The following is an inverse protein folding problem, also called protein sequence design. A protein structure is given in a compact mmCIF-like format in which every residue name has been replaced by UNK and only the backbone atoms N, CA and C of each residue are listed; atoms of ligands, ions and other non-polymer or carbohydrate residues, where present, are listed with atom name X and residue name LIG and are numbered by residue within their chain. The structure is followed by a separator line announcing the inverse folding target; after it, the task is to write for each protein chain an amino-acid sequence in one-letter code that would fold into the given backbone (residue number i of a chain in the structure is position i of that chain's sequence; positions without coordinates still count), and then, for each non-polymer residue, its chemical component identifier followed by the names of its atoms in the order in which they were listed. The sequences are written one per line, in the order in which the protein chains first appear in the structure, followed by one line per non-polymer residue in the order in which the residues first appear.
data_IF_166872349281
#
_entry.id   IF_166872349281
#
_cell.length_a   1.000
_cell.length_b   1.000
_cell.length_c   1.000
_cell.angle_alpha   90.00
_cell.angle_beta   90.00
_cell.angle_gamma   90.00
#
_symmetry.space_group_name_H-M   'P 1'
#
loop_
_entity.id
_entity.type
_entity.pdbx_description
1 polymer ?
#
# COMPACT_ATOMS: atom_id res chain seq x y z
N UNK A 1 -8.39 6.93 0.31
CA UNK A 1 -9.13 6.05 -0.86
C UNK A 1 -8.30 6.22 -2.35
N UNK A 2 -8.02 4.99 -3.20
CA UNK A 2 -7.70 5.21 -4.42
C UNK A 2 -8.28 5.60 -5.05
N UNK A 3 -7.88 6.64 -5.85
CA UNK A 3 -8.89 7.73 -7.14
C UNK A 3 -9.04 6.66 -8.41
N UNK A 4 -8.39 5.38 -8.63
CA UNK A 4 -8.27 4.62 -9.64
C UNK A 4 -9.53 3.78 -9.21
N UNK A 5 -10.05 3.60 -8.28
CA UNK A 5 -11.54 3.11 -8.20
C UNK A 5 -12.40 3.50 -7.84
N UNK A 6 -13.42 3.99 -8.97
CA UNK A 6 -14.23 4.95 -9.30
C UNK A 6 -15.83 4.24 -8.65
N UNK A 7 -15.83 3.38 -8.46
CA UNK A 7 -16.93 2.59 -9.28
C UNK A 7 -18.25 2.83 -10.15
N UNK A 8 -17.17 2.75 -11.29
CA UNK A 8 -17.95 3.06 -12.40
C UNK A 8 -18.56 1.87 -13.63
N UNK A 9 -19.66 2.27 -13.88
CA UNK A 9 -20.93 1.19 -13.84
C UNK A 9 -21.64 1.74 -15.46
N UNK A 10 -22.27 0.68 -16.57
CA UNK A 10 -23.60 1.21 -16.84
C UNK A 10 -24.50 2.39 -16.70
N UNK A 11 -24.77 3.28 -17.20
CA UNK A 11 -25.74 4.34 -16.30
C UNK A 11 -26.75 3.90 -16.67
N UNK A 12 -27.70 2.87 -17.49
CA UNK A 12 -28.81 2.38 -17.61
C UNK A 12 -29.20 1.51 -16.30
N UNK A 13 -28.14 0.56 -15.73
CA UNK A 13 -28.30 -0.26 -14.97
C UNK A 13 -28.05 0.49 -13.30
N UNK A 14 -27.45 1.26 -13.31
CA UNK A 14 -27.13 2.18 -11.89
C UNK A 14 -28.52 3.08 -11.77
N UNK A 15 -29.04 3.40 -13.05
CA UNK A 15 -30.40 4.01 -12.88
C UNK A 15 -31.29 2.96 -12.24
N UNK A 16 -31.38 2.07 -12.46
CA UNK A 16 -32.37 0.53 -12.68
C UNK A 16 -32.24 0.16 -10.91
N UNK A 17 -31.30 -0.15 -10.68
CA UNK A 17 -30.99 -0.67 -9.40
C UNK A 17 -31.54 -0.11 -7.96
N UNK A 18 -30.54 1.94 -8.70
CA UNK A 18 -30.88 3.15 -7.63
C UNK A 18 -32.07 3.71 -6.97
N UNK A 19 -33.07 3.51 -8.13
CA UNK A 19 -34.19 4.11 -8.29
C UNK A 19 -34.45 5.16 -9.06
N UNK A 20 -32.97 6.11 -8.79
CA UNK A 20 -32.36 7.80 -9.09
C UNK A 20 -33.06 7.98 -10.21
N UNK A 21 -33.82 9.20 -10.22
CA UNK A 21 -34.18 9.53 -11.46
C UNK A 21 -32.77 10.00 -12.06
N UNK A 22 -32.98 10.50 -13.51
CA UNK A 22 -32.35 10.40 -14.68
C UNK A 22 -31.58 11.63 -14.68
N UNK A 23 -31.99 12.98 -13.78
CA UNK A 23 -31.51 14.14 -13.59
C UNK A 23 -30.36 13.97 -12.84
N UNK A 24 -30.38 13.10 -11.98
CA UNK A 24 -28.88 12.39 -11.06
C UNK A 24 -27.87 12.39 -11.99
N UNK A 25 -28.12 11.67 -13.42
CA UNK A 25 -26.92 10.80 -14.38
C UNK A 25 -26.68 12.19 -15.57
N UNK A 26 -26.62 13.29 -15.01
CA UNK A 26 -25.79 14.34 -15.86
C UNK A 26 -24.38 14.69 -15.68
N UNK A 27 -23.99 15.07 -16.63
CA UNK A 27 -22.43 15.33 -16.96
C UNK A 27 -22.09 16.06 -15.51
N UNK A 28 -22.69 16.87 -14.86
CA UNK A 28 -22.22 17.75 -13.95
C UNK A 28 -22.59 16.81 -12.72
N UNK A 29 -23.20 16.00 -12.66
CA UNK A 29 -23.23 14.98 -11.21
C UNK A 29 -22.53 13.31 -11.09
N UNK A 30 -23.17 12.49 -11.73
CA UNK A 30 -23.15 10.92 -11.72
C UNK A 30 -22.21 10.14 -12.67
N UNK A 31 -23.07 11.21 -13.87
CA UNK A 31 -22.53 10.84 -15.58
C UNK A 31 -20.73 11.17 -15.68
N UNK A 32 -20.16 10.17 -16.15
CA UNK A 32 -18.37 10.34 -16.41
C UNK A 32 -18.66 9.73 -17.59
N UNK A 33 -17.91 10.20 -18.87
CA UNK A 33 -17.85 9.71 -20.39
C UNK A 33 -18.50 8.12 -20.97
N UNK A 34 -20.24 8.43 -20.47
CA UNK A 34 -21.08 7.90 -20.77
C UNK A 34 -21.64 6.81 -20.04
N UNK A 35 -21.06 6.71 -18.76
CA UNK A 35 -20.97 5.59 -17.45
C UNK A 35 -21.65 6.48 -16.63
N UNK A 36 -22.29 5.88 -15.17
CA UNK A 36 -22.37 6.64 -13.63
C UNK A 36 -20.82 6.37 -13.68
N UNK A 37 -20.53 6.99 -12.71
CA UNK A 37 -19.16 7.12 -11.65
C UNK A 37 -19.77 7.57 -9.90
N UNK A 38 -19.63 6.85 -9.31
CA UNK A 38 -20.04 6.68 -7.97
C UNK A 38 -19.19 7.59 -7.17
N UNK A 39 -17.79 7.49 -7.39
CA UNK A 39 -16.89 8.46 -6.40
C UNK A 39 -17.10 9.76 -7.13
N UNK A 40 -17.27 10.07 -8.51
CA UNK A 40 -17.62 11.26 -8.70
C UNK A 40 -18.92 11.77 -8.18
N UNK A 41 -20.03 11.19 -8.32
CA UNK A 41 -21.17 11.24 -6.95
C UNK A 41 -21.13 11.43 -5.77
N UNK A 42 -20.42 10.94 -5.09
CA UNK A 42 -20.13 11.19 -3.81
C UNK A 42 -19.23 12.59 -3.57
N UNK A 43 -18.35 12.86 -4.65
CA UNK A 43 -17.51 13.95 -4.40
C UNK A 43 -18.23 15.44 -4.44
N UNK A 44 -19.33 15.15 -5.72
CA UNK A 44 -20.10 16.23 -5.91
C UNK A 44 -21.26 16.77 -4.83
N UNK A 45 -21.46 15.84 -4.22
CA UNK A 45 -22.58 15.71 -3.30
C UNK A 45 -21.84 15.87 -1.92
N UNK A 46 -20.90 15.61 -1.89
CA UNK A 46 -20.13 15.65 -0.04
C UNK A 46 -19.95 17.16 0.15
N UNK A 47 -20.48 17.79 1.45
CA UNK A 47 -19.62 18.69 1.82
C UNK A 47 -18.26 18.99 2.11
N UNK A 48 -17.88 18.33 2.55
CA UNK A 48 -16.37 17.76 2.53
C UNK A 48 -15.58 16.76 2.09
N UNK A 49 -14.53 17.16 0.86
CA UNK A 49 -13.85 16.01 0.62
C UNK A 49 -12.75 15.57 1.10
N UNK A 50 -12.41 14.43 1.64
CA UNK A 50 -11.30 14.19 2.45
C UNK A 50 -10.49 13.38 1.76
N UNK A 51 -8.91 13.05 2.18
CA UNK A 51 -7.91 12.21 0.90
C UNK A 51 -6.81 12.20 2.39
N UNK A 52 -5.99 11.86 1.95
CA UNK A 52 -4.97 10.83 3.42
C UNK A 52 -3.41 11.82 3.22
N UNK A 53 -3.83 12.70 2.32
CA UNK A 53 -2.41 13.91 2.65
C UNK A 53 -2.73 15.13 2.05
N UNK A 54 -1.79 16.53 2.84
CA UNK A 54 -2.32 17.27 2.08
C UNK A 54 -1.25 17.14 0.75
N UNK A 55 -0.51 16.87 0.62
CA UNK A 55 -0.09 16.58 -0.75
C UNK A 55 -0.29 15.71 -1.77
N UNK A 56 -0.82 14.70 -0.99
CA UNK A 56 -1.88 13.94 -1.87
C UNK A 56 -3.02 14.76 -2.70
N UNK A 57 -3.38 16.03 -1.76
CA UNK A 57 -4.94 16.39 -1.91
C UNK A 57 -4.26 17.27 -3.15
N UNK A 58 -2.94 17.89 -2.93
CA UNK A 58 -2.16 19.18 -4.52
C UNK A 58 -2.19 17.78 -5.51
N UNK A 59 -1.57 16.44 -5.38
CA UNK A 59 -1.72 15.84 -6.34
C UNK A 59 -2.59 15.57 -7.32
N UNK A 60 -3.85 15.06 -6.46
CA UNK A 60 -5.40 14.92 -6.94
C UNK A 60 -5.94 15.58 -8.21
N UNK A 61 -5.47 17.17 -7.84
CA UNK A 61 -5.65 18.02 -8.87
C UNK A 61 -5.07 17.83 -10.04
N UNK A 62 -3.85 17.06 -10.23
CA UNK A 62 -3.43 17.25 -11.29
C UNK A 62 -3.81 15.82 -12.53
N UNK A 63 -3.37 16.17 -13.99
CA UNK A 63 -4.35 15.26 -14.99
C UNK A 63 -3.81 13.70 -14.84
N UNK A 64 -2.79 13.69 -14.33
CA UNK A 64 -1.40 12.80 -14.02
C UNK A 64 -1.96 11.85 -12.75
N UNK A 65 -2.42 12.41 -11.69
CA UNK A 65 -2.74 11.99 -10.57
C UNK A 65 -4.45 11.84 -10.31
N UNK A 66 -5.27 12.75 -11.06
CA UNK A 66 -6.20 12.71 -10.56
C UNK A 66 -7.26 11.89 -11.57
N UNK A 67 -6.80 10.71 -11.95
CA UNK A 67 -7.63 9.51 -12.43
C UNK A 67 -8.99 10.32 -13.84
N UNK A 68 -9.07 10.99 -14.39
CA UNK A 68 -9.81 11.75 -15.23
C UNK A 68 -11.07 12.63 -14.21
N UNK A 69 -10.49 12.62 -12.70
CA UNK A 69 -11.43 13.60 -11.95
C UNK A 69 -10.59 14.77 -11.72
N UNK A 70 -9.39 15.23 -12.13
CA UNK A 70 -8.81 16.16 -11.88
C UNK A 70 -9.47 17.22 -11.67
N UNK A 71 -10.21 17.92 -12.76
CA UNK A 71 -10.58 19.05 -13.06
C UNK A 71 -12.22 19.15 -11.97
N UNK A 72 -12.95 18.06 -11.42
CA UNK A 72 -13.58 17.97 -10.30
C UNK A 72 -13.13 18.66 -9.16
N UNK A 73 -11.71 18.09 -8.88
CA UNK A 73 -10.86 18.10 -7.46
C UNK A 73 -10.33 19.40 -7.63
N UNK A 74 -9.85 20.21 -8.62
CA UNK A 74 -9.72 21.47 -8.71
C UNK A 74 -11.06 22.43 -8.59
N UNK A 75 -12.24 22.10 -8.99
CA UNK A 75 -13.78 22.59 -8.46
C UNK A 75 -14.04 22.47 -7.49
N UNK A 76 -13.76 21.64 -6.39
CA UNK A 76 -13.64 21.28 -4.75
C UNK A 76 -12.49 21.37 -4.34
N UNK A 77 -11.73 22.88 -4.39
CA UNK A 77 -10.59 22.51 -3.82
C UNK A 77 -10.44 23.32 -2.41
N UNK A 78 -11.48 24.12 -2.23
CA UNK A 78 -11.68 24.72 -0.93
C UNK A 78 -12.22 23.84 0.20
N UNK A 79 -13.13 22.57 -0.67
CA UNK A 79 -13.28 21.50 0.46
C UNK A 79 -13.18 20.45 0.32
N UNK A 80 -11.58 20.22 -0.38
CA UNK A 80 -11.14 18.95 -0.54
C UNK A 80 -9.77 19.28 0.81
N UNK A 81 -9.88 18.35 1.80
CA UNK A 81 -8.77 18.19 2.87
C UNK A 81 -7.80 17.19 3.09
N UNK A 82 -6.64 17.12 3.08
CA UNK A 82 -5.56 15.97 3.03
C UNK A 82 -5.22 16.24 4.69
N UNK A 83 -5.80 14.61 4.97
CA UNK A 83 -5.56 14.33 6.62
C UNK A 83 -4.59 13.15 6.86
N UNK A 84 -3.73 13.35 7.16
CA UNK A 84 -2.60 12.25 7.42
C UNK A 84 -3.18 11.27 8.43
N UNK A 85 -2.72 9.99 8.16
CA UNK A 85 -3.44 8.78 8.80
C UNK A 85 -2.82 9.12 10.07
N UNK A 86 -3.57 9.16 11.31
CA UNK A 86 -2.71 8.23 12.88
C UNK A 86 -2.22 7.57 12.94
N UNK A 87 -0.85 7.45 13.47
CA UNK A 87 -0.58 5.98 14.63
C UNK A 87 -0.94 5.79 15.98
N UNK A 88 -1.88 4.72 15.97
CA UNK A 88 -2.19 3.54 16.91
C UNK A 88 -0.68 3.16 17.78
N UNK A 89 -0.42 4.35 18.63
CA UNK A 89 0.79 4.17 20.01
C UNK A 89 0.73 2.94 20.70
N UNK A 90 -0.14 2.37 20.98
CA UNK A 90 -0.56 1.66 21.62
C UNK A 90 -0.26 0.07 21.28
N UNK A 91 -1.25 0.05 19.59
CA UNK A 91 -0.24 -1.34 19.00
C UNK A 91 0.86 -1.34 18.73
N UNK A 92 1.40 -0.02 17.83
CA UNK A 92 2.88 0.12 17.33
C UNK A 92 4.33 1.06 18.10
N UNK A 93 3.70 0.65 19.70
CA UNK A 93 5.08 0.94 20.48
C UNK A 93 6.16 -0.13 20.94
N UNK A 94 7.61 0.17 20.47
CA UNK A 94 8.49 -0.99 20.07
C UNK A 94 9.09 -1.36 21.71
N UNK A 95 8.74 -0.60 22.22
CA UNK A 95 8.75 -0.78 23.84
C UNK A 95 7.82 -2.20 24.83
N UNK A 96 6.70 -2.21 23.56
CA UNK A 96 5.65 -2.89 24.40
C UNK A 96 5.20 -4.21 23.57
N UNK A 97 5.99 -4.01 21.94
CA UNK A 97 5.03 -5.34 21.25
C UNK A 97 5.66 -6.53 21.69
N UNK A 98 4.84 -7.56 22.00
CA UNK A 98 4.63 -8.71 22.41
C UNK A 98 5.09 -9.50 21.13
N UNK A 99 4.84 -9.02 19.69
CA UNK A 99 5.45 -9.39 18.58
C UNK A 99 6.99 -9.70 18.44
N UNK A 100 7.74 -8.50 18.31
CA UNK A 100 8.99 -8.64 18.10
C UNK A 100 9.97 -9.58 19.14
N UNK A 101 11.24 -9.83 18.39
CA UNK A 101 11.89 -10.50 19.30
C UNK A 101 12.67 -10.07 20.55
N UNK A 102 12.80 -8.63 20.42
CA UNK A 102 13.22 -8.01 21.52
C UNK A 102 12.62 -6.66 21.42
N UNK A 103 12.30 -6.18 22.48
CA UNK A 103 12.08 -4.76 22.45
C UNK A 103 12.76 -3.93 22.79
N UNK A 104 12.52 -2.35 22.19
CA UNK A 104 13.39 -1.51 21.87
C UNK A 104 12.96 0.06 22.19
N UNK A 105 13.59 0.83 22.58
CA UNK A 105 13.34 2.65 22.47
C UNK A 105 14.67 3.01 21.96
N UNK A 106 14.15 4.35 22.17
CA UNK A 106 15.31 5.28 21.08
C UNK A 106 16.67 5.41 21.72
N UNK A 107 16.64 4.79 23.04
CA UNK A 107 18.07 4.59 24.03
C UNK A 107 19.11 3.33 23.15
N UNK A 108 17.84 2.33 22.71
CA UNK A 108 18.63 0.80 22.68
C UNK A 108 18.46 0.65 21.17
N UNK A 109 17.90 1.21 20.37
CA UNK A 109 17.24 0.55 19.16
C UNK A 109 18.15 -0.39 17.91
N UNK A 110 19.64 0.41 18.12
CA UNK A 110 20.68 0.12 17.63
C UNK A 110 21.12 -1.27 17.81
N UNK A 111 21.41 -1.42 18.77
CA UNK A 111 21.43 -3.04 19.41
C UNK A 111 20.24 -4.05 19.37
N UNK A 112 19.33 -3.54 19.84
CA UNK A 112 18.13 -4.46 19.95
C UNK A 112 17.56 -4.71 18.33
N UNK A 113 17.63 -3.77 17.07
CA UNK A 113 17.61 -3.78 15.90
C UNK A 113 18.22 -4.76 15.13
N UNK A 114 19.47 -5.17 15.53
CA UNK A 114 20.52 -6.34 14.80
C UNK A 114 19.74 -7.59 15.99
N UNK A 115 19.55 -7.85 16.83
CA UNK A 115 18.75 -8.78 17.69
C UNK A 115 17.66 -9.53 17.27
N UNK A 116 16.35 -8.22 16.81
CA UNK A 116 15.46 -8.79 16.12
C UNK A 116 15.92 -8.72 14.98
N UNK A 117 16.73 -8.48 14.05
CA UNK A 117 17.10 -9.30 12.62
C UNK A 117 17.85 -10.35 12.40
N UNK A 118 18.75 -10.93 13.59
CA UNK A 118 18.97 -12.31 13.93
C UNK A 118 17.61 -13.16 14.09
N UNK A 119 17.04 -12.59 14.93
CA UNK A 119 15.35 -13.53 15.19
C UNK A 119 14.80 -13.88 13.92
N UNK A 120 14.53 -13.06 13.05
CA UNK A 120 13.83 -13.26 11.72
C UNK A 120 14.89 -13.80 11.20
N UNK A 121 15.91 -13.38 10.53
CA UNK A 121 17.07 -14.52 9.57
C UNK A 121 16.88 -15.66 10.47
N UNK A 122 16.76 -16.14 11.24
CA UNK A 122 16.78 -17.57 11.75
C UNK A 122 15.28 -18.12 11.61
N UNK A 123 14.45 -17.67 11.49
CA UNK A 123 13.30 -17.84 11.89
C UNK A 123 12.60 -18.04 10.19
N UNK A 124 12.99 -17.17 9.28
CA UNK A 124 12.86 -17.59 8.03
C UNK A 124 14.19 -18.99 7.16
N UNK A 125 15.15 -18.91 7.79
CA UNK A 125 16.04 -19.97 7.44
C UNK A 125 16.96 -19.29 6.42
N UNK A 126 17.40 -17.67 6.71
CA UNK A 126 18.37 -17.35 6.01
C UNK A 126 19.44 -16.91 6.95
N UNK A 127 20.56 -16.70 5.92
CA UNK A 127 21.98 -16.77 6.46
C UNK A 127 22.13 -15.63 7.54
N UNK A 128 22.70 -16.15 9.16
CA UNK A 128 22.68 -14.94 10.38
C UNK A 128 23.60 -14.35 9.88
N UNK A 129 23.56 -13.03 9.54
CA UNK A 129 25.02 -12.11 9.18
C UNK A 129 23.88 -10.56 10.02
N UNK A 130 24.73 -9.87 10.91
CA UNK A 130 24.18 -8.44 11.28
C UNK A 130 24.88 -7.31 10.45
N UNK A 131 25.62 -7.46 8.87
CA UNK A 131 26.36 -6.96 8.12
C UNK A 131 25.66 -6.97 6.80
N UNK A 132 25.04 -7.53 6.57
CA UNK A 132 24.13 -8.19 5.57
C UNK A 132 22.68 -7.19 5.15
N UNK A 133 23.01 -5.92 4.38
CA UNK A 133 21.48 -5.65 4.42
C UNK A 133 20.48 -5.89 4.14
N UNK A 134 19.27 -5.78 5.00
CA UNK A 134 18.17 -6.69 4.67
C UNK A 134 17.03 -5.62 4.18
N UNK A 135 16.41 -6.28 3.10
CA UNK A 135 15.31 -5.02 2.47
C UNK A 135 14.06 -5.92 2.81
N UNK A 136 13.35 -5.35 3.63
CA UNK A 136 12.09 -6.12 3.99
C UNK A 136 10.67 -5.57 3.37
N UNK A 137 9.65 -5.93 2.96
CA UNK A 137 8.55 -5.70 1.97
C UNK A 137 7.74 -6.28 2.58
N UNK A 138 6.66 -5.43 3.14
CA UNK A 138 5.12 -5.73 3.68
C UNK A 138 4.07 -4.71 3.16
N UNK A 139 3.66 -5.63 1.99
CA UNK A 139 2.54 -4.96 0.96
C UNK A 139 1.72 -5.82 0.17
N UNK A 140 0.65 -5.31 -0.09
CA UNK A 140 -0.28 -5.91 -1.29
C UNK A 140 0.45 -5.96 -2.58
N UNK A 141 0.77 -7.05 -3.51
CA UNK A 141 1.70 -7.12 -3.92
C UNK A 141 0.51 -6.96 -5.35
N UNK A 142 0.52 -5.83 -5.75
CA UNK A 142 0.21 -5.35 -6.92
C UNK A 142 0.48 -4.43 -7.61
N UNK A 143 0.30 -3.67 -9.00
CA UNK A 143 1.09 -2.56 -9.84
C UNK A 143 1.14 -1.40 -9.24
N UNK A 144 -0.06 -1.17 -8.15
CA UNK A 144 -0.14 0.43 -7.70
C UNK A 144 0.89 0.44 -6.55
N UNK A 145 2.12 -0.67 -6.05
CA UNK A 145 2.88 -0.47 -5.21
C UNK A 145 4.07 -0.53 -5.79
N UNK A 146 4.52 -0.48 -7.13
CA UNK A 146 5.58 -0.29 -7.74
C UNK A 146 5.92 -1.64 -7.97
N UNK A 147 5.91 -3.02 -7.85
CA UNK A 147 6.51 -4.11 -8.17
C UNK A 147 6.77 -4.43 -9.30
N UNK A 148 6.34 -4.07 -10.43
CA UNK A 148 6.74 -4.19 -11.96
C UNK A 148 8.35 -3.60 -12.20
N UNK A 149 8.31 -1.94 -11.23
CA UNK A 149 9.78 -1.48 -11.00
C UNK A 149 10.61 -2.65 -10.37
N UNK A 150 10.48 -3.23 -8.97
CA UNK A 150 10.92 -4.70 -8.58
C UNK A 150 11.10 -5.54 -9.30
N UNK A 151 10.28 -6.14 -10.19
CA UNK A 151 11.02 -6.93 -11.05
C UNK A 151 11.78 -6.67 -12.20
N UNK A 152 11.90 -5.61 -12.29
CA UNK A 152 13.03 -5.13 -13.03
C UNK A 152 14.57 -5.35 -12.65
N UNK A 153 14.44 -5.15 -11.51
CA UNK A 153 15.68 -4.51 -10.54
C UNK A 153 15.92 -6.23 -9.78
N UNK A 154 15.05 -7.10 -9.53
CA UNK A 154 15.48 -7.88 -8.68
C UNK A 154 16.30 -8.85 -8.64
N UNK A 155 16.74 -9.37 -10.07
CA UNK A 155 17.53 -9.92 -10.34
C UNK A 155 19.38 -9.30 -9.65
N UNK A 156 18.99 -8.16 -9.96
CA UNK A 156 20.26 -7.19 -9.33
C UNK A 156 20.40 -7.06 -8.14
N UNK A 157 19.59 -6.58 -7.24
CA UNK A 157 18.82 -7.13 -6.14
C UNK A 157 19.72 -7.94 -4.97
N UNK A 158 18.97 -9.36 -5.49
CA UNK A 158 19.12 -10.49 -5.25
C UNK A 158 20.81 -11.03 -5.57
N UNK A 159 21.61 -10.05 -6.48
CA UNK A 159 22.52 -11.12 -6.53
C UNK A 159 23.79 -10.02 -6.05
N UNK A 160 23.44 -9.43 -5.20
CA UNK A 160 24.44 -8.52 -3.87
C UNK A 160 24.41 -9.00 -2.92
N UNK A 161 25.30 -8.79 -1.90
CA UNK A 161 25.36 -9.22 -0.28
C UNK A 161 24.29 -8.56 0.46
N UNK A 162 22.81 -9.02 -0.39
CA UNK A 162 21.56 -8.70 0.50
C UNK A 162 20.69 -9.34 0.56
N UNK A 163 19.59 -9.12 1.95
CA UNK A 163 18.66 -10.41 1.77
C UNK A 163 17.06 -9.87 1.64
N UNK A 164 16.63 -10.24 0.85
CA UNK A 164 14.86 -9.93 0.94
C UNK A 164 14.21 -10.85 1.61
N UNK A 165 13.51 -9.91 2.28
CA UNK A 165 12.27 -10.41 2.94
C UNK A 165 10.83 -10.12 2.13
N UNK A 166 9.96 -10.63 1.69
CA UNK A 166 8.56 -10.28 1.34
C UNK A 166 7.39 -10.71 2.04
N UNK A 167 6.54 -10.10 2.29
CA UNK A 167 5.27 -10.38 3.55
C UNK A 167 3.96 -9.50 2.74
N UNK A 168 3.61 -10.33 1.72
CA UNK A 168 1.88 -9.99 1.30
C UNK A 168 1.08 -10.84 0.07
N UNK A 169 0.33 -10.90 0.10
CA UNK A 169 -0.38 -11.36 -1.47
C UNK A 169 -1.24 -10.43 -2.17
N UNK A 170 -1.25 -10.81 -3.16
CA UNK A 170 -2.26 -10.29 -4.37
C UNK A 170 -2.00 -10.71 -5.51
N UNK A 171 -1.29 -9.84 -7.00
CA UNK A 171 -1.39 -10.60 -8.36
C UNK A 171 -0.50 -11.66 -8.07
N UNK A 172 -1.22 -12.77 -8.80
CA UNK A 172 -0.28 -14.27 -8.65
C UNK A 172 1.25 -14.20 -9.76
N UNK A 173 1.12 -13.01 -10.98
CA UNK A 173 2.38 -12.58 -11.09
C UNK A 173 3.76 -12.39 -10.50
N UNK A 174 3.37 -11.44 -9.19
CA UNK A 174 4.29 -10.93 -8.02
C UNK A 174 4.20 -12.04 -7.34
N UNK A 175 3.31 -12.65 -6.58
CA UNK A 175 3.33 -14.10 -5.66
C UNK A 175 4.96 -15.25 -6.40
N UNK A 176 4.35 -15.08 -7.59
CA UNK A 176 5.27 -16.40 -8.48
C UNK A 176 6.27 -15.85 -8.87
N UNK A 177 6.63 -14.65 -8.91
CA UNK A 177 8.03 -13.82 -9.12
C UNK A 177 8.61 -13.90 -7.79
N UNK A 178 8.08 -13.87 -6.72
CA UNK A 178 8.84 -13.93 -5.17
C UNK A 178 9.38 -15.08 -4.75
N UNK A 179 8.26 -16.15 -4.86
CA UNK A 179 8.40 -17.74 -5.39
C UNK A 179 9.73 -18.12 -6.15
N UNK A 180 9.94 -17.76 -7.11
CA UNK A 180 10.82 -17.72 -8.15
C UNK A 180 12.21 -17.45 -7.62
N UNK A 181 11.88 -16.23 -7.36
CA UNK A 181 13.41 -15.90 -6.29
C UNK A 181 14.03 -16.09 -4.97
N UNK A 182 12.88 -16.96 -3.97
CA UNK A 182 13.16 -17.51 -3.07
C UNK A 182 14.27 -18.96 -3.28
N UNK A 183 13.21 -19.66 -4.02
CA UNK A 183 13.62 -20.99 -4.84
C UNK A 183 15.66 -20.82 -5.25
N UNK A 184 15.52 -19.73 -6.10
CA UNK A 184 16.89 -18.99 -6.49
C UNK A 184 18.04 -18.92 -5.47
N UNK A 185 17.29 -18.47 -4.94
CA UNK A 185 18.43 -17.47 -3.66
C UNK A 185 18.22 -17.44 -2.38
N UNK A 186 18.14 -19.03 -2.10
CA UNK A 186 17.33 -19.28 -0.70
C UNK A 186 17.94 -19.70 0.38
N UNK A 187 19.23 -18.97 0.41
CA UNK A 187 19.71 -18.48 1.63
C UNK A 187 20.04 -16.62 2.06
N UNK A 188 19.42 -15.40 0.72
CA UNK A 188 18.60 -14.56 0.68
C UNK A 188 17.54 -13.97 0.76
N UNK A 189 16.45 -14.95 0.13
CA UNK A 189 15.25 -14.71 -0.09
C UNK A 189 14.48 -15.14 0.99
N UNK A 190 13.51 -14.54 1.08
CA UNK A 190 12.21 -15.29 1.98
C UNK A 190 10.63 -14.47 1.47
N UNK A 191 9.83 -15.37 0.50
CA UNK A 191 8.58 -14.96 0.18
C UNK A 191 7.43 -15.97 1.16
N UNK A 192 7.00 -14.85 2.02
CA UNK A 192 6.15 -14.93 2.98
C UNK A 192 4.74 -14.60 2.18
N UNK A 193 4.11 -15.15 1.26
CA UNK A 193 2.70 -15.04 0.75
C UNK A 193 1.54 -15.25 1.24
N UNK A 194 1.69 -14.37 2.41
CA UNK A 194 0.43 -14.92 3.32
C UNK A 194 -0.10 -13.30 4.10
N UNK A 195 -1.03 -13.22 4.45
CA UNK A 195 -1.04 -11.93 5.51
C UNK A 195 -1.26 -12.54 7.13
N UNK A 196 0.01 -11.53 7.73
CA UNK A 196 0.51 -12.24 9.39
C UNK A 196 0.36 -10.15 9.61
N UNK A 197 -0.60 -10.14 10.39
CA UNK A 197 0.15 -8.78 11.56
C UNK A 197 1.41 -8.89 12.59
N UNK A 198 1.46 -10.66 12.76
CA UNK A 198 2.63 -10.39 13.95
C UNK A 198 4.08 -10.82 12.67
N UNK A 199 3.64 -11.20 11.53
CA UNK A 199 5.11 -11.08 10.86
C UNK A 199 5.54 -9.66 10.79
N UNK A 200 4.12 -9.01 9.95
CA UNK A 200 4.19 -8.08 9.98
C UNK A 200 5.07 -6.74 10.60
N UNK A 201 4.68 -7.07 11.91
CA UNK A 201 5.60 -6.00 13.33
C UNK A 201 6.68 -6.54 13.25
N UNK A 202 6.95 -7.99 12.95
CA UNK A 202 8.64 -8.22 12.97
C UNK A 202 9.66 -7.63 12.01
N UNK A 203 8.95 -7.55 10.51
CA UNK A 203 10.04 -7.13 9.92
C UNK A 203 9.74 -5.19 9.85
N UNK A 204 8.64 -5.08 10.60
CA UNK A 204 8.84 -3.37 10.64
C UNK A 204 10.09 -2.87 11.87
N UNK A 205 10.27 -4.04 12.90
CA UNK A 205 11.53 -3.76 13.31
C UNK A 205 13.21 -4.34 13.39
N UNK A 206 12.84 -4.06 11.95
CA UNK A 206 14.49 -4.15 11.52
C UNK A 206 15.29 -2.84 11.31
#
# INVERSE_FOLDING_TARGET
HNLKFQGVWDLQKVQDITGLKSYFFTSDKLEAFGDANYLKGGIVYADIVTTVSDSYAEEIKMPFYGEHLDGLMRARSNSLVGIVNGLDYNEYDPEKDPYIYHNYNVKNFRKEKIKNKRGLQRELGLAEDDKKFMIGIVSRLTDQKGFDLIDYVIEEICAEDTQLVVLGTGEERYENLFRHFEWKYHDRVSANIFYSNERSQDLCSL
#
